data_IF_282803641888
#
_entry.id   IF_282803641888
#
_cell.length_a   1.000
_cell.length_b   1.000
_cell.length_c   1.000
_cell.angle_alpha   90.00
_cell.angle_beta   90.00
_cell.angle_gamma   90.00
#
_symmetry.space_group_name_H-M   'P 1'
#
loop_
_entity.id
_entity.type
_entity.pdbx_description
1 polymer ?
#
# COMPACT_ATOMS: atom_id res chain seq x y z
N UNK A 1 3.11 -15.96 -0.29
CA UNK A 1 3.62 -14.56 0.67
C UNK A 1 3.36 -13.41 -0.33
N UNK A 2 4.51 -12.91 -1.21
CA UNK A 2 4.79 -12.16 -2.68
C UNK A 2 3.83 -12.15 -3.06
N UNK A 3 3.20 -13.27 -3.72
CA UNK A 3 1.92 -12.72 -4.63
C UNK A 3 0.40 -11.81 -4.37
N UNK A 4 0.41 -12.76 -2.90
CA UNK A 4 -0.71 -12.61 -1.83
C UNK A 4 -0.73 -11.30 -1.18
N UNK A 5 0.38 -10.44 -0.75
CA UNK A 5 0.54 -9.18 -0.35
C UNK A 5 0.78 -8.18 -1.60
N UNK A 6 0.92 -8.57 -2.53
CA UNK A 6 0.74 -7.63 -3.58
C UNK A 6 -0.41 -7.51 -4.09
N UNK A 7 -1.50 -8.67 -4.49
CA UNK A 7 -2.71 -8.71 -4.56
C UNK A 7 -3.64 -7.89 -3.77
N UNK A 8 -3.17 -8.13 -2.19
CA UNK A 8 -4.02 -7.54 -1.38
C UNK A 8 -3.92 -6.15 -1.43
N UNK A 9 -2.28 -5.30 -1.74
CA UNK A 9 -2.39 -3.86 -2.31
C UNK A 9 -2.90 -3.17 -3.06
N UNK A 10 -2.81 -4.04 -4.05
CA UNK A 10 -4.04 -3.48 -5.28
C UNK A 10 -5.41 -3.31 -5.11
N UNK A 11 -5.92 -4.21 -4.21
CA UNK A 11 -7.42 -4.16 -4.24
C UNK A 11 -7.45 -3.37 -2.76
N UNK A 12 -6.57 -3.46 -2.08
CA UNK A 12 -6.80 -1.84 -1.29
C UNK A 12 -6.60 -0.43 -1.50
N UNK A 13 -5.32 -0.39 -3.11
CA UNK A 13 -5.50 0.58 -3.91
C UNK A 13 -7.18 1.26 -5.07
N UNK A 14 -7.78 0.04 -5.63
CA UNK A 14 -8.76 0.06 -5.90
C UNK A 14 -9.78 0.58 -5.21
N UNK A 15 -10.11 -0.47 -4.04
CA UNK A 15 -11.30 0.41 -2.63
C UNK A 15 -10.92 1.54 -2.62
N UNK A 16 -9.92 1.91 -2.96
CA UNK A 16 -9.62 3.39 -2.14
C UNK A 16 -9.97 4.55 -3.37
N UNK A 17 -9.87 4.40 -4.39
CA UNK A 17 -9.67 4.89 -5.76
C UNK A 17 -11.61 4.89 -5.79
N UNK A 18 -12.20 3.73 -5.49
CA UNK A 18 -13.64 3.40 -5.41
C UNK A 18 -13.89 4.46 -4.50
N UNK A 19 -14.08 4.88 -3.54
CA UNK A 19 -14.34 5.40 -2.18
C UNK A 19 -14.02 6.71 -2.18
N UNK A 20 -12.89 7.44 -2.71
CA UNK A 20 -12.46 8.23 -2.55
C UNK A 20 -11.63 8.62 -4.43
N UNK A 21 -12.27 8.84 -4.89
CA UNK A 21 -12.03 8.94 -6.23
C UNK A 21 -11.25 10.22 -6.40
N UNK A 22 -10.98 11.50 -5.48
CA UNK A 22 -9.80 12.38 -5.88
C UNK A 22 -8.48 12.27 -5.09
N UNK A 23 -6.85 12.16 -6.01
CA UNK A 23 -6.12 11.16 -5.77
C UNK A 23 -5.55 11.78 -4.35
N UNK A 24 -5.31 13.16 -4.11
CA UNK A 24 -4.90 13.80 -3.12
C UNK A 24 -5.08 13.11 -1.93
N UNK A 25 -6.57 12.74 -1.68
CA UNK A 25 -7.12 12.27 -0.01
C UNK A 25 -7.22 10.81 -0.48
N UNK A 26 -6.58 9.97 -1.10
CA UNK A 26 -6.83 8.49 -1.13
C UNK A 26 -5.65 8.41 -0.13
N UNK A 27 -5.68 7.31 0.87
CA UNK A 27 -4.47 6.73 2.02
C UNK A 27 -3.99 5.38 0.88
N UNK A 28 -4.38 4.72 0.55
CA UNK A 28 -3.78 3.79 -0.41
C UNK A 28 -3.46 4.24 -2.03
N UNK A 29 -2.60 3.54 -2.37
CA UNK A 29 -2.07 3.81 -3.73
C UNK A 29 -1.42 2.67 -4.55
N UNK A 30 -1.66 2.13 -5.64
CA UNK A 30 -0.71 1.41 -6.22
C UNK A 30 -0.62 1.79 -8.08
N UNK A 31 0.86 1.50 -7.66
CA UNK A 31 1.39 1.83 -9.76
C UNK A 31 2.39 0.29 -9.96
N UNK A 32 1.77 -0.51 -10.99
CA UNK A 32 2.32 -1.37 -11.40
C UNK A 32 3.20 -1.17 -12.67
N UNK A 33 3.93 0.30 -12.66
CA UNK A 33 4.34 0.57 -13.78
C UNK A 33 5.23 1.71 -13.15
N UNK A 34 6.27 1.71 -11.94
CA UNK A 34 6.68 2.16 -10.96
C UNK A 34 7.84 2.45 -11.66
N UNK A 35 8.45 1.42 -12.49
CA UNK A 35 9.86 1.73 -13.44
C UNK A 35 10.04 0.21 -13.91
N UNK A 36 11.10 -0.08 -14.63
CA UNK A 36 11.13 -1.32 -15.47
C UNK A 36 11.52 -2.69 -14.53
N UNK A 37 10.49 -3.25 -14.84
CA UNK A 37 10.08 -4.33 -13.95
C UNK A 37 9.48 -4.16 -12.34
N UNK A 38 9.35 -2.83 -11.96
CA UNK A 38 9.02 -2.28 -10.58
C UNK A 38 7.70 -2.35 -10.18
N UNK A 39 7.22 -2.24 -9.01
CA UNK A 39 6.09 -2.05 -8.89
C UNK A 39 5.84 -0.91 -7.07
N UNK A 40 5.04 -0.65 -7.00
CA UNK A 40 4.98 0.54 -5.88
C UNK A 40 3.60 0.23 -5.61
N UNK A 41 3.78 0.28 -3.70
CA UNK A 41 2.00 0.48 -3.37
C UNK A 41 2.39 1.97 -2.18
N UNK A 42 1.68 2.71 -2.40
CA UNK A 42 1.81 3.69 -0.95
C UNK A 42 0.66 3.64 -0.33
N UNK A 43 1.13 4.02 0.91
CA UNK A 43 -0.30 5.14 2.14
C UNK A 43 0.24 5.91 2.35
N UNK A 44 -0.61 6.86 2.28
CA UNK A 44 0.03 8.43 3.28
C UNK A 44 -1.47 8.78 3.73
N UNK A 45 -1.24 9.22 5.29
CA UNK A 45 -2.39 9.38 6.12
C UNK A 45 -2.66 10.90 6.14
N UNK A 46 -2.27 11.69 5.27
CA UNK A 46 -2.66 13.07 5.41
C UNK A 46 -1.82 13.83 6.49
N UNK A 47 -1.57 13.42 7.73
CA UNK A 47 -0.91 13.63 8.57
C UNK A 47 0.99 13.75 8.74
N UNK A 48 1.36 12.93 8.03
CA UNK A 48 3.14 12.94 7.88
C UNK A 48 3.67 10.98 8.21
N UNK A 49 2.74 10.35 8.02
CA UNK A 49 2.31 8.71 8.15
C UNK A 49 2.60 8.51 6.97
N UNK A 50 3.57 7.76 6.26
CA UNK A 50 3.48 7.35 4.96
C UNK A 50 4.36 5.83 5.24
N UNK A 51 3.86 5.13 4.33
CA UNK A 51 5.22 3.71 4.10
C UNK A 51 4.87 3.83 2.43
N UNK A 52 5.92 2.85 1.90
CA UNK A 52 5.95 2.61 0.66
C UNK A 52 6.53 1.06 0.65
N UNK A 53 5.84 0.33 -0.20
CA UNK A 53 6.27 -0.90 -0.46
C UNK A 53 6.21 -1.38 -1.91
N UNK A 54 7.57 -1.68 -1.86
CA UNK A 54 8.57 -1.78 -3.78
C UNK A 54 8.62 -3.38 -4.13
N UNK A 55 8.15 -3.49 -4.55
CA UNK A 55 8.52 -4.63 -5.40
C UNK A 55 9.35 -4.67 -6.80
N UNK A 56 10.55 -5.13 -6.94
CA UNK A 56 11.18 -6.01 -8.49
C UNK A 56 11.68 -7.22 -8.05
N UNK A 57 11.01 -8.07 -9.09
CA UNK A 57 11.58 -9.21 -9.53
C UNK A 57 11.02 -10.44 -7.88
N UNK A 58 12.10 -10.80 -7.57
CA UNK A 58 11.79 -11.49 -6.30
C UNK A 58 11.71 -11.03 -4.73
N UNK A 59 12.42 -9.54 -5.38
CA UNK A 59 12.69 -8.57 -3.94
C UNK A 59 11.51 -7.83 -3.54
N UNK A 60 11.30 -7.59 -1.99
CA UNK A 60 10.34 -6.78 -1.75
C UNK A 60 10.71 -5.77 -0.60
N UNK A 61 10.68 -4.75 -0.53
CA UNK A 61 11.21 -3.79 0.70
C UNK A 61 9.89 -2.69 0.74
N UNK A 62 10.09 -2.65 1.99
CA UNK A 62 8.55 -1.63 2.98
C UNK A 62 9.73 -0.66 3.84
N UNK A 63 9.41 0.51 3.27
CA UNK A 63 9.95 1.82 4.05
C UNK A 63 8.75 2.24 5.03
N UNK A 64 8.51 2.79 6.37
CA UNK A 64 7.65 3.52 6.43
C UNK A 64 8.26 4.65 7.58
N UNK A 65 7.69 5.66 7.19
CA UNK A 65 7.92 6.95 8.55
C UNK A 65 6.55 7.09 9.50
N UNK A 66 7.04 6.83 10.73
CA UNK A 66 5.08 7.12 11.60
C UNK A 66 5.52 7.89 12.76
N UNK A 67 5.45 9.44 12.33
CA UNK A 67 4.99 10.56 13.65
C UNK A 67 4.36 10.07 15.19
N UNK A 68 3.66 8.84 15.05
CA UNK A 68 3.14 7.97 16.13
C UNK A 68 4.94 7.15 17.04
N UNK A 69 5.21 6.42 16.00
CA UNK A 69 6.44 5.35 16.33
C UNK A 69 7.74 5.97 16.22
N UNK A 70 7.61 7.51 15.86
CA UNK A 70 8.83 8.53 15.93
C UNK A 70 9.86 7.68 14.54
N UNK A 71 10.82 8.75 14.47
CA UNK A 71 11.79 8.48 13.63
C UNK A 71 12.93 7.90 14.44
N UNK A 72 13.92 6.95 13.93
CA UNK A 72 15.07 6.50 14.18
C UNK A 72 16.00 7.83 13.86
N UNK A 73 16.71 7.76 14.99
CA UNK A 73 18.47 8.74 15.25
C UNK A 73 18.85 8.89 13.59
N UNK A 74 19.15 8.00 12.85
CA UNK A 74 20.32 8.18 12.21
C UNK A 74 19.67 6.61 10.79
N UNK A 75 18.75 7.15 10.16
CA UNK A 75 18.24 6.57 8.74
C UNK A 75 19.94 5.74 8.37
N UNK A 76 20.69 6.66 8.39
CA UNK A 76 21.63 6.09 7.38
C UNK A 76 21.80 4.35 7.97
N UNK A 77 21.95 4.76 9.17
CA UNK A 77 22.43 3.08 9.51
C UNK A 77 21.66 2.35 9.20
N UNK A 78 20.69 2.01 9.22
CA UNK A 78 19.76 1.40 8.28
C UNK A 78 20.20 0.94 7.20
N UNK A 79 20.23 2.12 6.37
CA UNK A 79 20.81 1.55 4.87
C UNK A 79 21.52 0.88 4.51
N UNK A 80 22.88 1.57 5.78
CA UNK A 80 23.86 0.47 5.26
C UNK A 80 23.64 -1.30 5.77
N UNK A 81 22.80 -1.55 5.95
CA UNK A 81 22.10 -3.02 6.67
C UNK A 81 21.59 -3.44 5.59
N UNK A 82 20.89 -2.90 4.57
CA UNK A 82 20.20 -3.77 3.80
C UNK A 82 21.20 -3.95 2.41
N UNK A 83 20.85 -4.84 1.96
CA UNK A 83 21.87 -5.71 0.99
C UNK A 83 21.84 -4.82 -0.37
N UNK A 84 22.33 -5.10 -0.90
CA UNK A 84 22.99 -3.85 -2.26
C UNK A 84 21.79 -4.31 -3.77
N UNK A 85 20.87 -5.24 -3.77
CA UNK A 85 20.13 -5.48 -4.37
C UNK A 85 19.07 -4.74 -4.40
N UNK A 86 18.73 -4.21 -3.32
CA UNK A 86 18.06 -3.10 -2.74
C UNK A 86 18.18 -1.87 -3.18
N UNK A 87 19.53 -1.60 -3.59
CA UNK A 87 20.02 -0.41 -3.91
C UNK A 87 19.10 0.50 -5.42
N UNK A 88 18.23 0.14 -5.76
CA UNK A 88 17.41 0.98 -6.72
C UNK A 88 16.31 1.35 -5.24
N UNK A 89 15.68 0.70 -4.65
CA UNK A 89 14.74 0.90 -3.67
C UNK A 89 15.20 2.18 -2.21
N UNK A 90 16.55 1.94 -2.27
CA UNK A 90 17.29 2.77 -1.33
C UNK A 90 17.30 4.27 -1.85
N UNK A 91 17.72 4.68 -2.96
CA UNK A 91 17.86 6.04 -3.66
C UNK A 91 16.68 6.19 -4.69
N UNK A 92 15.66 5.99 -4.75
CA UNK A 92 14.37 5.98 -5.15
C UNK A 92 13.84 7.74 -4.62
N UNK A 93 13.51 8.50 -5.14
CA UNK A 93 13.42 9.46 -4.83
C UNK A 93 12.09 9.76 -3.92
N UNK A 94 11.18 9.63 -4.62
CA UNK A 94 9.95 9.28 -4.31
C UNK A 94 9.66 9.03 -2.91
N UNK A 95 10.89 7.78 -2.01
CA UNK A 95 10.49 7.31 -0.87
C UNK A 95 10.98 7.63 0.19
N UNK A 96 11.62 9.26 0.31
CA UNK A 96 12.27 10.04 1.07
C UNK A 96 12.95 9.29 1.72
N UNK A 97 14.15 8.38 1.35
CA UNK A 97 15.30 7.63 2.06
C UNK A 97 16.35 8.78 2.55
N UNK A 98 16.12 9.12 3.02
CA UNK A 98 16.67 10.43 3.99
C UNK A 98 16.45 10.52 5.81
N UNK A 99 15.16 9.98 5.74
CA UNK A 99 14.36 9.53 6.88
C UNK A 99 13.55 8.57 7.36
N UNK A 100 13.14 7.84 7.90
CA UNK A 100 12.14 7.10 8.13
C UNK A 100 11.98 6.29 9.71
N UNK A 101 10.92 5.77 10.17
CA UNK A 101 10.82 5.08 11.02
C UNK A 101 11.57 3.72 11.16
N UNK A 102 11.34 2.82 10.18
CA UNK A 102 11.93 1.68 9.96
C UNK A 102 12.20 1.25 8.08
N UNK A 103 12.98 0.44 8.02
CA UNK A 103 13.06 -0.18 6.71
C UNK A 103 13.27 -1.81 6.91
N UNK A 104 12.19 -2.62 6.10
CA UNK A 104 12.04 -3.71 5.96
C UNK A 104 12.33 -4.19 4.18
N UNK A 105 13.03 -5.72 4.27
CA UNK A 105 13.05 -6.13 3.17
C UNK A 105 13.17 -8.06 3.54
N UNK A 106 12.65 -8.24 2.13
CA UNK A 106 12.61 -10.18 2.61
C UNK A 106 14.11 -10.47 2.12
N UNK A 107 14.58 -11.53 2.96
CA UNK A 107 15.56 -12.42 2.66
C UNK A 107 15.50 -13.79 2.86
N UNK A 108 15.42 -14.56 2.07
CA UNK A 108 15.22 -16.06 2.23
C UNK A 108 13.26 -16.08 2.42
N UNK A 109 12.40 -15.71 2.24
CA UNK A 109 10.97 -15.54 2.09
C UNK A 109 10.58 -15.03 3.55
N UNK A 110 11.59 -14.24 4.38
CA UNK A 110 12.02 -13.74 5.76
C UNK A 110 11.84 -11.87 6.06
N UNK A 111 10.97 -11.57 6.47
CA UNK A 111 10.89 -10.04 6.49
C UNK A 111 12.86 -9.76 7.83
N UNK A 112 13.41 -8.91 6.55
CA UNK A 112 14.07 -8.68 8.59
C UNK A 112 13.95 -6.89 8.36
N UNK A 113 13.17 -7.14 9.79
CA UNK A 113 12.93 -5.81 9.76
C UNK A 113 13.63 -4.86 10.77
N UNK A 114 14.45 -3.43 10.39
CA UNK A 114 15.30 -2.54 10.58
C UNK A 114 14.41 -1.35 11.28
N UNK A 115 15.11 -0.85 12.64
CA UNK A 115 14.50 0.64 13.37
C UNK A 115 13.63 -0.12 14.31
N UNK A 116 12.69 0.93 14.17
CA UNK A 116 11.35 0.90 15.36
C UNK A 116 10.49 -0.07 14.63
N UNK A 117 9.46 -0.68 15.71
CA UNK A 117 8.53 -1.61 15.42
C UNK A 117 7.14 -0.32 14.94
N UNK A 118 6.47 -0.68 14.21
CA UNK A 118 5.35 -0.14 13.20
C UNK A 118 4.12 -0.28 13.77
N UNK A 119 3.42 0.49 15.15
CA UNK A 119 2.12 -0.24 15.58
C UNK A 119 0.82 0.80 15.13
N UNK A 120 1.20 2.26 14.46
CA UNK A 120 0.19 2.95 14.27
C UNK A 120 -0.27 2.98 12.64
N UNK A 121 0.60 2.59 11.61
CA UNK A 121 0.12 2.16 10.17
C UNK A 121 0.40 0.76 10.12
N UNK A 122 -0.25 0.32 9.27
CA UNK A 122 -0.41 -0.47 8.85
C UNK A 122 0.97 -1.52 7.51
N UNK A 123 0.91 -2.52 8.28
CA UNK A 123 2.52 -2.59 7.81
C UNK A 123 2.37 -4.48 6.98
N UNK A 124 3.44 -4.33 6.02
CA UNK A 124 3.20 -6.05 5.31
C UNK A 124 2.52 -7.05 5.91
N UNK A 125 3.01 -7.05 7.50
CA UNK A 125 1.98 -8.46 8.22
C UNK A 125 0.87 -8.28 8.20
N UNK A 126 0.69 -6.91 9.00
CA UNK A 126 -1.32 -6.75 9.04
C UNK A 126 -1.91 -6.60 8.23
N UNK A 127 -1.14 -5.98 7.27
CA UNK A 127 -2.32 -5.81 5.55
C UNK A 127 -2.27 -7.16 4.86
N UNK A 128 -1.53 -8.42 4.84
CA UNK A 128 -1.74 -9.73 4.84
C UNK A 128 -2.83 -10.16 5.23
N UNK A 129 -3.16 -9.91 6.86
CA UNK A 129 -4.19 -10.32 8.01
C UNK A 129 -5.43 -9.48 7.49
N UNK A 130 -5.57 -8.43 6.83
CA UNK A 130 -6.95 -7.13 7.15
C UNK A 130 -7.96 -7.71 6.33
N UNK A 131 -9.01 -8.07 7.21
CA UNK A 131 -10.45 -8.37 6.58
C UNK A 131 -11.58 -7.52 6.30
N UNK A 132 -12.41 -7.90 5.81
CA UNK A 132 -13.23 -6.67 5.28
C UNK A 132 -13.93 -5.58 6.15
N UNK A 133 -13.54 -6.56 7.30
CA UNK A 133 -14.74 -5.79 8.28
C UNK A 133 -13.55 -4.17 8.80
N UNK A 134 -12.17 -4.75 8.82
CA UNK A 134 -10.85 -4.17 9.45
C UNK A 134 -10.79 -2.90 8.08
N UNK A 135 -11.19 -3.19 7.08
CA UNK A 135 -10.96 -2.16 5.95
C UNK A 135 -12.20 -1.26 5.62
N UNK A 136 -13.83 -2.03 6.62
CA UNK A 136 -14.85 -1.23 6.37
C UNK A 136 -14.93 -0.09 7.30
N UNK A 137 -14.12 -0.70 8.23
CA UNK A 137 -14.45 0.34 10.04
C UNK A 137 -13.15 1.15 9.75
N UNK A 138 -11.87 1.11 8.73
CA UNK A 138 -11.15 2.42 8.48
C UNK A 138 -11.90 3.58 7.57
N UNK A 139 -12.98 3.00 6.48
CA UNK A 139 -13.83 3.61 5.45
C UNK A 139 -14.75 4.48 6.77
N UNK A 140 -15.04 3.74 7.65
CA UNK A 140 -16.52 4.89 8.53
C UNK A 140 -15.40 6.06 9.31
N UNK A 141 -14.32 5.32 9.84
CA UNK A 141 -13.72 6.39 10.59
C UNK A 141 -12.73 7.66 9.83
N UNK A 142 -12.68 7.14 8.69
CA UNK A 142 -11.72 8.01 8.13
C UNK A 142 -12.57 8.77 6.73
N UNK A 143 -13.44 8.01 6.43
CA UNK A 143 -14.53 9.11 4.99
C UNK A 143 -16.01 9.33 5.35
N UNK A 144 -16.36 8.82 6.93
CA UNK A 144 -17.46 8.95 7.52
C UNK A 144 -18.84 8.46 6.51
N UNK A 145 -17.75 7.19 5.79
CA UNK A 145 -18.87 6.00 4.89
C UNK A 145 -19.38 5.01 5.15
N UNK A 146 -20.52 4.15 4.98
CA UNK A 146 -20.57 2.97 5.63
C UNK A 146 -20.57 2.06 3.85
N UNK A 147 -19.75 1.36 4.11
CA UNK A 147 -20.13 0.22 2.76
C UNK A 147 -20.06 -0.86 3.00
N UNK A 148 -20.55 -1.75 1.86
CA UNK A 148 -21.61 -2.90 1.89
C UNK A 148 -19.62 -3.74 2.14
N UNK A 149 -19.40 -4.90 3.27
CA UNK A 149 -18.13 -5.53 3.77
C UNK A 149 -18.40 -6.64 2.52
N UNK A 150 -19.43 -7.30 2.53
CA UNK A 150 -19.21 -8.53 1.43
C UNK A 150 -18.94 -8.18 -0.19
N UNK A 151 -18.67 -6.75 -0.61
CA UNK A 151 -18.42 -6.60 -1.49
C UNK A 151 -16.97 -6.47 -1.60
N UNK A 152 -16.38 -5.44 -0.82
CA UNK A 152 -15.28 -5.67 0.00
C UNK A 152 -14.43 -6.83 0.49
N UNK A 153 -14.91 -8.19 0.87
CA UNK A 153 -15.00 -9.63 0.70
C UNK A 153 -14.55 -10.28 -0.67
N UNK A 154 -15.57 -9.55 -1.38
CA UNK A 154 -15.47 -10.15 -3.04
C UNK A 154 -14.12 -9.57 -3.78
N UNK A 155 -13.96 -8.35 -3.32
CA UNK A 155 -12.94 -7.50 -4.11
C UNK A 155 -11.27 -8.34 -3.55
N UNK A 156 -11.49 -8.11 -1.89
CA UNK A 156 -10.09 -9.31 -1.58
C UNK A 156 -10.10 -10.69 -1.69
N UNK A 157 -11.19 -11.23 -2.58
CA UNK A 157 -10.55 -12.52 -2.83
C UNK A 157 -10.73 -12.54 -4.25
N UNK A 158 -10.35 -11.06 -4.80
CA UNK A 158 -9.78 -11.28 -6.55
C UNK A 158 -11.31 -11.76 -7.30
N UNK A 159 -12.60 -11.26 -7.10
CA UNK A 159 -13.85 -10.95 -7.80
C UNK A 159 -14.46 -10.27 -7.87
N UNK A 160 -13.30 -8.64 -8.17
CA UNK A 160 -13.96 -7.86 -8.58
C UNK A 160 -14.66 -7.43 -10.19
N UNK A 161 -16.14 -7.34 -10.28
CA UNK A 161 -16.55 -6.54 -11.54
C UNK A 161 -16.73 -5.34 -11.58
N UNK A 162 -16.70 -4.75 -12.25
CA UNK A 162 -16.77 -2.73 -12.60
C UNK A 162 -18.13 -2.34 -12.24
N UNK A 163 -19.20 -3.33 -12.05
CA UNK A 163 -20.52 -2.74 -11.49
C UNK A 163 -20.60 -2.45 -10.19
N UNK A 164 -19.33 -3.17 -9.69
CA UNK A 164 -19.23 -3.29 -8.10
C UNK A 164 -18.52 -2.11 -7.61
N UNK A 165 -18.22 -1.32 -8.54
CA UNK A 165 -17.96 0.21 -8.36
C UNK A 165 -18.88 1.15 -7.85
N UNK A 166 -20.04 0.88 -8.73
CA UNK A 166 -20.72 1.84 -8.44
C UNK A 166 -21.97 1.28 -7.59
N UNK A 167 -21.65 0.12 -6.81
CA UNK A 167 -22.51 -0.05 -5.41
C UNK A 167 -22.02 0.35 -4.46
N UNK A 168 -20.67 0.45 -4.12
CA UNK A 168 -20.06 0.67 -3.20
C UNK A 168 -19.89 2.53 -3.20
N UNK A 169 -19.52 2.81 -4.38
CA UNK A 169 -19.61 4.48 -4.77
C UNK A 169 -20.79 4.90 -5.76
N UNK A 170 -22.08 5.02 -5.44
CA UNK A 170 -23.13 5.12 -6.63
C UNK A 170 -22.23 6.67 -7.56
N UNK A 171 -22.04 7.65 -6.99
CA UNK A 171 -21.33 8.82 -8.08
C UNK A 171 -20.04 8.28 -8.70
N UNK A 172 -19.47 7.42 -8.37
CA UNK A 172 -17.95 6.85 -9.52
C UNK A 172 -18.01 7.26 -10.71
N UNK A 173 -17.24 7.86 -10.99
CA UNK A 173 -17.05 8.25 -12.92
C UNK A 173 -15.98 6.26 -13.39
N UNK A 174 -16.54 5.11 -13.96
CA UNK A 174 -16.55 4.19 -14.18
C UNK A 174 -15.37 4.25 -15.46
N UNK A 175 -15.29 5.29 -16.44
CA UNK A 175 -14.48 5.37 -16.91
C UNK A 175 -12.88 5.73 -16.49
N UNK A 176 -12.82 6.85 -15.84
CA UNK A 176 -12.01 7.17 -15.01
C UNK A 176 -11.30 5.97 -13.99
N UNK A 177 -12.18 5.25 -13.45
CA UNK A 177 -11.66 3.94 -12.44
C UNK A 177 -11.29 3.10 -13.91
N UNK A 178 -12.02 2.83 -14.93
CA UNK A 178 -11.17 1.86 -15.76
C UNK A 178 -9.24 2.33 -16.53
N UNK A 179 -9.34 3.58 -16.10
CA UNK A 179 -7.39 4.16 -16.22
C UNK A 179 -7.25 3.53 -15.32
N UNK A 180 -7.56 4.11 -14.09
CA UNK A 180 -6.73 3.39 -12.99
C UNK A 180 -6.48 2.05 -12.86
N UNK A 181 -7.35 0.95 -13.02
CA UNK A 181 -7.36 0.06 -13.02
C UNK A 181 -5.98 -0.67 -14.47
N UNK A 182 -5.51 -0.07 -15.21
CA UNK A 182 -4.29 -0.20 -15.81
C UNK A 182 -3.24 0.45 -15.01
N UNK A 183 -3.29 1.48 -14.20
CA UNK A 183 -2.18 1.43 -13.53
C UNK A 183 -2.20 1.14 -12.00
N UNK A 184 -3.12 0.57 -11.86
CA UNK A 184 -2.78 -0.43 -10.82
C UNK A 184 -2.82 -2.24 -10.94
N UNK A 185 -2.96 -2.25 -12.58
CA UNK A 185 -2.34 -3.40 -13.08
C UNK A 185 -3.54 -4.58 -12.62
N UNK A 186 -5.15 -3.70 -12.61
CA UNK A 186 -6.08 -4.95 -12.88
C UNK A 186 -6.68 -5.48 -14.12
N UNK A 187 -6.97 -6.48 -14.58
CA UNK A 187 -7.93 -6.34 -15.53
C UNK A 187 -9.37 -6.66 -14.92
N UNK A 188 -10.08 -5.77 -15.76
CA UNK A 188 -11.92 -6.15 -15.27
C UNK A 188 -12.16 -7.41 -16.65
#
# INVERSE_FOLDING_TARGET
>A
MNLELKNKLKYLALLNAIIEPEWEYRYYSYNSKWGDAEEMASLRDGCGGEWFVWFYNESIAFKCTSPVDGLVDNFQTLKDKVPRDYSIFLNEPAFSMDMGSCIWFLNNDCWQKLGNSISDLPNPETIQKMKAKDFCEFVDEIYEQEINCDLVAKIFDGKFEIEMASKINPNIDLTCLKEELLEIGLST
#
